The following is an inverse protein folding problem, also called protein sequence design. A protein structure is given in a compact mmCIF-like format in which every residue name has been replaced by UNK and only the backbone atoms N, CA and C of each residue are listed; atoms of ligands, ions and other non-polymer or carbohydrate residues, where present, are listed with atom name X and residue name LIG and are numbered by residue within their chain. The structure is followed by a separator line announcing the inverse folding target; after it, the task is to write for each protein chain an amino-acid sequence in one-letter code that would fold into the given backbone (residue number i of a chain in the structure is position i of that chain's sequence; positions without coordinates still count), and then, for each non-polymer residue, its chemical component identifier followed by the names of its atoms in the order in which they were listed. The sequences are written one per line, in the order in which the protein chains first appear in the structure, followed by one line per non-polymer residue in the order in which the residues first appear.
data_IF_061805979059
#
_entry.id   IF_061805979059
#
_cell.length_a   1.000
_cell.length_b   1.000
_cell.length_c   1.000
_cell.angle_alpha   90.00
_cell.angle_beta   90.00
_cell.angle_gamma   90.00
#
_symmetry.space_group_name_H-M   'P 1'
#
loop_
_entity.id
_entity.type
_entity.pdbx_description
1 polymer ?
#
# COMPACT_ATOMS: atom_id res chain seq x y z
N UNK A 1 -10.57 1.02 -15.50
CA UNK A 1 -10.89 1.15 -14.02
C UNK A 1 -9.38 -0.20 -13.85
N UNK A 2 -8.75 0.61 -12.94
CA UNK A 2 -7.22 0.06 -12.59
C UNK A 2 -7.56 -1.01 -11.27
N UNK A 3 -8.11 -0.39 -10.75
CA UNK A 3 -8.88 -1.06 -9.09
C UNK A 3 -9.95 -0.95 -8.73
N UNK A 4 -10.55 -1.51 -7.78
CA UNK A 4 -11.63 -1.44 -6.72
C UNK A 4 -10.96 -1.47 -5.74
N UNK A 5 -11.94 -0.76 -4.89
CA UNK A 5 -11.35 -0.37 -3.23
C UNK A 5 -12.30 -1.27 -2.69
N UNK A 6 -11.76 -2.00 -1.43
CA UNK A 6 -12.28 -3.38 -0.59
C UNK A 6 -13.41 -2.57 0.41
N UNK A 7 -13.61 -1.27 0.23
CA UNK A 7 -15.03 -0.32 1.45
C UNK A 7 -16.23 -1.34 0.83
N UNK A 8 -16.07 -1.99 -0.56
CA UNK A 8 -18.00 -2.65 -1.00
C UNK A 8 -17.23 -3.13 -2.04
N UNK A 9 -16.67 -4.57 -2.43
CA UNK A 9 -16.45 -4.85 -3.19
C UNK A 9 -17.48 -6.31 -3.31
N UNK A 10 -17.64 -7.06 -4.32
CA UNK A 10 -18.69 -7.86 -4.74
C UNK A 10 -17.85 -9.21 -5.52
N UNK A 11 -17.04 -10.13 -5.10
CA UNK A 11 -16.36 -10.99 -6.07
C UNK A 11 -16.75 -12.28 -6.37
N UNK A 12 -16.94 -12.77 -7.38
CA UNK A 12 -17.26 -14.08 -8.08
C UNK A 12 -16.82 -15.29 -7.00
N UNK A 13 -16.92 -15.91 -6.38
CA UNK A 13 -16.38 -17.49 -5.73
C UNK A 13 -14.91 -18.40 -6.65
N UNK A 14 -15.73 -18.54 -7.78
CA UNK A 14 -15.15 -18.92 -8.77
C UNK A 14 -13.82 -18.24 -9.64
N UNK A 15 -14.36 -16.89 -9.14
CA UNK A 15 -13.21 -16.08 -10.16
C UNK A 15 -11.56 -16.07 -8.92
N UNK A 16 -11.97 -15.93 -7.59
CA UNK A 16 -10.86 -15.54 -6.52
C UNK A 16 -10.48 -16.86 -7.01
N UNK A 17 -10.95 -18.56 -6.92
CA UNK A 17 -10.70 -20.00 -6.42
C UNK A 17 -9.12 -20.29 -7.35
N UNK A 18 -8.43 -19.59 -8.04
CA UNK A 18 -7.00 -19.91 -8.81
C UNK A 18 -6.12 -18.75 -8.24
N UNK A 19 -6.55 -17.70 -7.53
CA UNK A 19 -5.95 -16.14 -7.29
C UNK A 19 -5.60 -16.37 -5.81
N UNK A 20 -6.82 -16.77 -4.66
CA UNK A 20 -7.06 -16.77 -3.50
C UNK A 20 -7.24 -14.94 -3.22
N UNK A 21 -7.80 -15.03 -2.02
CA UNK A 21 -8.67 -14.06 -1.61
C UNK A 21 -7.25 -12.65 -1.31
N UNK A 22 -7.44 -12.63 -0.34
CA UNK A 22 -6.29 -11.24 0.03
C UNK A 22 -4.77 -12.02 0.60
N UNK A 23 -3.86 -11.02 -0.13
CA UNK A 23 -2.67 -12.13 0.49
C UNK A 23 -1.73 -10.63 2.14
N UNK A 24 -1.90 -12.28 3.05
CA UNK A 24 -1.95 -11.62 4.26
C UNK A 24 -0.92 -10.97 4.27
N UNK A 25 0.59 -10.75 3.76
CA UNK A 25 1.69 -9.72 3.81
C UNK A 25 1.24 -8.29 3.73
N UNK A 26 -0.41 -7.85 3.03
CA UNK A 26 -0.88 -6.87 3.17
C UNK A 26 -1.90 -6.78 4.82
N UNK A 27 -1.08 -6.41 5.91
CA UNK A 27 -1.95 -6.21 7.10
C UNK A 27 -2.96 -4.89 7.03
N UNK A 28 -2.56 -4.09 6.01
CA UNK A 28 -3.54 -2.96 6.07
C UNK A 28 -3.03 -1.73 4.63
N UNK A 29 -4.11 -1.34 3.82
CA UNK A 29 -3.86 -0.69 2.87
C UNK A 29 -3.41 -1.06 1.99
N UNK A 30 -3.78 -1.05 0.59
CA UNK A 30 -3.35 -2.30 -0.73
C UNK A 30 -3.54 -3.55 -1.01
N UNK A 31 -4.21 -4.05 -0.27
CA UNK A 31 -4.77 -5.66 -0.22
C UNK A 31 -5.71 -5.63 -1.30
N UNK A 32 -6.44 -4.88 -1.73
CA UNK A 32 -7.68 -4.79 -2.57
C UNK A 32 -7.04 -4.34 -3.64
N UNK A 33 -5.84 -3.06 -3.75
CA UNK A 33 -5.20 -3.05 -5.16
C UNK A 33 -3.87 -4.56 -5.49
N UNK A 34 -3.84 -4.96 -4.41
CA UNK A 34 -2.96 -6.36 -5.24
C UNK A 34 -4.68 -7.28 -5.36
N UNK A 35 -5.18 -7.11 -5.16
CA UNK A 35 -6.25 -8.96 -5.52
C UNK A 35 -6.87 -8.07 -7.09
N UNK A 36 -7.20 -6.66 -7.05
CA UNK A 36 -7.34 -6.00 -8.35
C UNK A 36 -7.08 -6.46 -9.26
N UNK A 37 -5.35 -6.23 -9.02
CA UNK A 37 -4.17 -6.18 -10.07
C UNK A 37 -4.02 -8.10 -10.40
N UNK A 38 -4.39 -8.76 -8.78
CA UNK A 38 -4.17 -10.49 -9.81
C UNK A 38 -5.43 -10.76 -10.41
N UNK A 39 -6.66 -10.11 -10.29
CA UNK A 39 -7.77 -10.51 -10.72
C UNK A 39 -7.81 -9.98 -11.99
N UNK A 40 -6.99 -9.03 -12.52
CA UNK A 40 -6.95 -8.03 -13.78
C UNK A 40 -6.30 -9.26 -14.22
N UNK A 41 -4.73 -9.45 -13.91
CA UNK A 41 -4.16 -10.46 -15.09
C UNK A 41 -4.35 -11.81 -14.94
N UNK A 42 -5.89 -12.18 -14.45
CA UNK A 42 -6.05 -13.66 -14.76
C UNK A 42 -7.30 -13.29 -15.43
N UNK A 43 -7.56 -12.01 -16.23
CA UNK A 43 -8.23 -12.01 -17.54
C UNK A 43 -10.32 -11.71 -16.64
N UNK A 44 -10.31 -11.26 -15.74
CA UNK A 44 -11.40 -11.09 -15.04
C UNK A 44 -11.71 -9.89 -15.02
N UNK A 45 -12.58 -9.45 -15.54
CA UNK A 45 -13.64 -8.15 -15.53
C UNK A 45 -13.45 -7.12 -14.17
N UNK A 46 -12.91 -5.76 -13.91
CA UNK A 46 -13.53 -4.93 -12.96
C UNK A 46 -14.52 -3.84 -13.62
N UNK A 47 -15.78 -4.22 -12.58
CA UNK A 47 -16.97 -3.08 -13.15
C UNK A 47 -17.12 -2.54 -11.64
N UNK A 48 -17.37 -1.07 -12.01
CA UNK A 48 -18.23 0.16 -11.64
C UNK A 48 -19.72 0.03 -11.61
N UNK A 49 -20.36 -0.49 -10.43
CA UNK A 49 -21.76 -0.17 -10.70
C UNK A 49 -22.38 1.35 -9.76
N UNK A 50 -22.55 2.02 -10.66
CA UNK A 50 -23.04 3.91 -10.34
C UNK A 50 -23.99 3.34 -9.19
N UNK A 51 -25.12 2.43 -9.61
CA UNK A 51 -26.31 2.26 -8.94
C UNK A 51 -25.91 1.83 -7.28
N UNK A 52 -25.31 0.80 -7.00
CA UNK A 52 -25.18 0.47 -5.96
C UNK A 52 -23.96 1.44 -5.06
N UNK A 53 -24.78 1.91 -4.49
CA UNK A 53 -24.18 3.02 -3.24
C UNK A 53 -23.88 2.83 -1.61
N UNK A 54 -22.75 2.94 -0.86
CA UNK A 54 -22.47 2.55 -0.13
C UNK A 54 -22.02 3.61 0.61
N UNK A 55 -22.38 3.73 2.37
CA UNK A 55 -21.42 5.05 2.45
C UNK A 55 -20.52 4.31 3.52
N UNK A 56 -19.28 5.38 3.22
CA UNK A 56 -18.07 4.72 4.23
C UNK A 56 -17.00 5.86 4.79
N UNK A 57 -17.61 5.23 6.05
CA UNK A 57 -16.73 6.39 7.13
C UNK A 57 -15.47 6.57 7.30
N UNK A 58 -14.54 6.92 6.26
CA UNK A 58 -13.04 7.48 6.00
C UNK A 58 -12.48 7.28 7.10
N UNK A 59 -11.33 7.33 7.54
CA UNK A 59 -10.22 7.13 8.74
C UNK A 59 -10.93 7.07 9.93
N UNK A 60 -12.24 6.52 10.05
CA UNK A 60 -12.20 6.25 11.85
C UNK A 60 -11.36 5.62 12.40
N UNK A 61 -11.39 4.01 12.19
CA UNK A 61 -10.34 3.04 12.20
C UNK A 61 -9.10 3.52 12.18
N UNK A 62 -8.31 3.90 11.20
CA UNK A 62 -7.10 4.50 11.40
C UNK A 62 -6.93 5.90 12.33
N UNK A 63 -7.52 7.09 12.64
CA UNK A 63 -7.52 8.03 13.75
C UNK A 63 -7.18 7.46 14.66
N UNK A 64 -7.29 6.00 15.05
CA UNK A 64 -6.98 5.74 16.56
C UNK A 64 -5.10 4.70 16.40
N UNK A 65 -4.63 4.63 14.94
CA UNK A 65 -3.70 4.27 15.10
C UNK A 65 -2.35 5.10 15.37
N UNK A 66 -2.64 6.78 14.67
CA UNK A 66 -1.36 7.41 14.52
C UNK A 66 -1.24 7.35 12.84
N UNK A 67 -0.51 8.76 12.88
CA UNK A 67 0.14 8.69 11.27
C UNK A 67 1.46 7.85 11.06
N UNK A 68 2.02 7.64 11.86
CA UNK A 68 3.26 6.63 12.04
C UNK A 68 2.87 5.31 11.43
N UNK A 69 1.73 4.78 12.26
CA UNK A 69 1.10 3.42 11.22
C UNK A 69 0.46 3.41 10.16
N UNK A 70 0.04 4.21 9.59
CA UNK A 70 -0.45 4.66 8.34
C UNK A 70 0.40 4.75 7.29
N UNK A 71 1.68 6.10 7.35
CA UNK A 71 3.07 5.89 6.79
C UNK A 71 3.23 4.53 6.48
N UNK A 72 3.90 3.64 7.42
CA UNK A 72 4.66 2.70 7.72
C UNK A 72 3.88 1.40 6.15
N UNK A 73 2.61 1.04 6.66
CA UNK A 73 1.77 0.18 6.03
C UNK A 73 1.77 0.42 4.44
N UNK A 74 1.62 2.21 4.31
CA UNK A 74 1.41 2.47 3.18
C UNK A 74 2.41 2.34 2.64
N UNK A 75 3.79 3.05 2.92
CA UNK A 75 5.18 2.48 2.25
C UNK A 75 5.44 1.41 1.78
N UNK A 76 5.49 0.21 3.14
CA UNK A 76 5.89 -0.88 2.98
C UNK A 76 4.57 -1.80 1.58
N UNK A 77 3.72 -1.51 1.60
CA UNK A 77 2.51 -2.04 0.99
C UNK A 77 2.71 -1.60 -0.49
N UNK A 78 3.23 -0.77 -0.98
CA UNK A 78 3.37 -0.35 -2.20
C UNK A 78 4.45 -0.69 -2.72
N UNK A 79 5.51 -0.70 -1.87
CA UNK A 79 6.97 -1.51 -2.24
C UNK A 79 6.73 -2.83 -2.25
N UNK A 80 6.02 -3.36 -1.54
CA UNK A 80 5.54 -4.91 -2.04
C UNK A 80 4.65 -4.97 -3.56
N UNK A 81 3.59 -4.33 -3.82
CA UNK A 81 2.98 -3.96 -4.94
C UNK A 81 3.56 -3.58 -6.03
N UNK A 82 4.64 -3.00 -6.31
CA UNK A 82 5.49 -2.88 -7.36
C UNK A 82 6.22 -4.00 -7.81
N UNK A 83 7.02 -4.62 -6.16
CA UNK A 83 7.89 -5.58 -6.19
C UNK A 83 7.18 -7.36 -7.35
N UNK A 84 6.03 -6.81 -6.55
CA UNK A 84 4.97 -7.86 -7.32
C UNK A 84 4.52 -7.89 -8.55
N UNK A 85 3.83 -6.52 -8.86
CA UNK A 85 3.31 -6.59 -9.84
C UNK A 85 3.79 -5.71 -11.51
N UNK A 86 5.19 -5.06 -11.28
CA UNK A 86 5.51 -3.84 -11.91
C UNK A 86 6.60 -4.98 -12.43
N UNK A 87 6.89 -4.33 -14.30
CA UNK A 87 7.27 -5.46 -15.09
C UNK A 87 8.40 -4.58 -15.37
N UNK A 88 9.91 -4.52 -15.49
CA UNK A 88 10.87 -3.67 -16.60
C UNK A 88 11.16 -2.36 -16.36
N UNK A 89 11.53 -1.53 -16.89
CA UNK A 89 10.78 -0.50 -16.68
C UNK A 89 10.44 0.09 -15.61
N UNK A 90 9.03 -0.43 -15.36
CA UNK A 90 8.59 0.34 -14.25
C UNK A 90 9.19 0.27 -12.97
N UNK A 91 9.67 -1.21 -13.00
CA UNK A 91 10.61 -0.96 -11.66
C UNK A 91 11.89 -0.02 -11.91
N UNK A 92 12.39 0.16 -12.60
CA UNK A 92 14.23 1.14 -13.11
C UNK A 92 13.33 2.81 -12.50
N UNK A 93 12.08 2.73 -13.22
CA UNK A 93 11.52 4.12 -12.74
C UNK A 93 10.92 4.37 -11.28
N UNK A 94 10.49 3.39 -10.60
CA UNK A 94 9.75 3.22 -9.62
C UNK A 94 11.24 3.69 -8.79
N UNK A 95 12.17 2.61 -8.90
CA UNK A 95 13.65 2.48 -7.82
C UNK A 95 14.51 3.51 -7.96
N UNK A 96 14.66 3.71 -9.16
CA UNK A 96 15.75 5.21 -9.80
C UNK A 96 15.22 6.51 -9.82
N UNK A 97 13.98 6.64 -10.48
CA UNK A 97 13.48 8.20 -10.80
C UNK A 97 12.94 8.67 -9.95
N UNK A 98 11.92 7.75 -9.00
CA UNK A 98 11.04 8.33 -8.05
C UNK A 98 12.11 9.00 -6.78
N UNK A 99 13.06 7.88 -6.66
CA UNK A 99 13.67 8.86 -5.08
C UNK A 99 14.75 10.05 -5.65
N UNK A 100 15.26 10.01 -6.88
CA UNK A 100 15.91 10.48 -7.28
C UNK A 100 15.34 12.35 -7.53
N UNK A 101 14.11 11.82 -8.04
CA UNK A 101 12.98 13.30 -8.11
C UNK A 101 12.47 13.62 -6.87
N UNK A 102 12.22 13.01 -5.52
CA UNK A 102 11.82 13.32 -4.43
C UNK A 102 13.00 14.09 -3.78
N UNK A 103 14.45 13.38 -4.15
CA UNK A 103 15.88 13.71 -3.56
C UNK A 103 16.18 15.70 -4.06
N UNK A 104 15.80 15.65 -5.46
CA UNK A 104 15.88 16.73 -6.12
C UNK A 104 14.24 17.24 -5.66
N UNK A 105 13.83 17.44 -5.05
CA UNK A 105 12.34 18.20 -4.72
C UNK A 105 12.81 18.02 -3.17
N UNK A 106 13.34 17.42 -2.52
CA UNK A 106 13.69 17.57 -1.04
C UNK A 106 14.97 18.14 -0.86
N UNK A 107 15.31 18.70 -1.09
CA UNK A 107 16.84 20.11 -0.84
C UNK A 107 16.38 20.58 0.57
N UNK A 108 15.39 20.66 1.02
CA UNK A 108 14.54 21.75 2.10
C UNK A 108 14.12 20.77 3.28
N UNK A 109 14.40 20.39 4.21
CA UNK A 109 13.97 19.91 5.43
C UNK A 109 15.27 19.75 6.37
N UNK A 110 15.67 20.87 7.20
CA UNK A 110 16.90 20.58 8.15
C UNK A 110 15.98 19.94 9.35
N UNK A 111 16.68 18.94 9.93
CA UNK A 111 15.91 18.23 10.95
C UNK A 111 16.75 18.90 12.31
N UNK A 112 16.27 19.42 12.98
CA UNK A 112 16.55 19.70 14.44
C UNK A 112 15.75 19.17 15.65
N UNK A 113 17.06 18.90 16.27
CA UNK A 113 16.86 18.61 17.49
C UNK A 113 16.51 16.63 17.97
N UNK A 114 17.87 16.87 19.32
CA UNK A 114 18.15 15.61 19.53
C UNK A 114 17.88 15.44 21.44
N UNK A 115 18.13 13.60 20.94
CA UNK A 115 17.64 13.55 22.42
C UNK A 115 16.74 12.39 22.55
N UNK A 116 15.80 11.78 21.93
CA UNK A 116 15.41 10.32 22.00
C UNK A 116 15.73 9.89 20.51
N UNK A 117 15.91 8.68 20.34
CA UNK A 117 16.15 7.78 19.11
C UNK A 117 14.58 7.87 18.46
N UNK A 118 14.48 8.67 17.69
CA UNK A 118 13.16 9.64 17.22
C UNK A 118 13.62 9.72 15.52
N UNK A 119 14.56 9.68 15.02
CA UNK A 119 15.01 10.57 13.87
C UNK A 119 14.39 9.50 13.10
N UNK A 120 14.53 10.17 11.43
CA UNK A 120 13.71 9.30 9.90
C UNK A 120 14.80 8.14 9.58
N UNK A 121 15.50 8.26 10.16
CA UNK A 121 17.18 6.90 9.75
C UNK A 121 16.76 5.37 10.74
N UNK A 122 16.03 5.76 11.92
CA UNK A 122 15.90 5.23 13.04
C UNK A 122 14.82 4.08 12.43
N UNK A 123 13.53 4.52 11.99
CA UNK A 123 12.38 4.75 11.83
C UNK A 123 12.29 3.89 10.30
N UNK A 124 13.29 4.36 9.50
CA UNK A 124 13.99 3.38 8.03
C UNK A 124 13.92 2.19 7.86
N UNK A 125 15.00 1.93 8.93
CA UNK A 125 15.04 0.30 9.33
C UNK A 125 14.59 -0.54 9.94
N UNK A 126 13.32 -0.56 10.63
CA UNK A 126 12.30 -1.30 11.33
C UNK A 126 11.35 -1.39 10.15
N UNK A 127 10.95 0.14 9.11
CA UNK A 127 10.38 -0.29 8.19
C UNK A 127 10.09 -1.52 7.21
N UNK A 128 11.78 -1.28 6.89
CA UNK A 128 12.39 -2.33 5.35
C UNK A 128 12.67 -3.94 6.38
N UNK A 129 12.83 -3.69 7.83
CA UNK A 129 12.58 -5.14 8.46
C UNK A 129 11.43 -5.50 8.31
N UNK A 130 10.01 -4.98 8.38
CA UNK A 130 8.86 -5.97 8.43
C UNK A 130 8.47 -6.16 9.57
N UNK A 131 9.01 -5.60 10.78
CA UNK A 131 8.59 -5.80 12.37
C UNK A 131 7.76 -4.67 12.92
N UNK A 132 7.33 -3.66 12.26
CA UNK A 132 6.50 -2.79 12.55
C UNK A 132 4.89 -3.01 12.67
N UNK A 133 4.45 -2.90 13.92
CA UNK A 133 3.06 -3.01 13.96
C UNK A 133 2.58 -4.71 14.21
N UNK A 134 3.35 -5.52 13.88
CA UNK A 134 2.92 -6.69 14.59
C UNK A 134 2.69 -6.81 16.23
N UNK A 135 1.29 -6.38 16.31
CA UNK A 135 1.15 -7.65 17.74
C UNK A 135 1.60 -8.71 17.67
N UNK A 136 2.18 -9.39 19.21
CA UNK A 136 2.10 -10.44 19.47
C UNK A 136 0.89 -11.13 19.88
#
# INVERSE_FOLDING_TARGET
MDFATGCALLVRRTAIAPSGLFDERYFFMGEDVDLSLRLAAAGQPLVYVPTAAVVHSVGTSSARQGQPFIWYHMTRNRLLTVAKHAHGMQKVHFYAVWPLLWAARGCCLPCKDSHRWHGPCGRACTIFAGRFGRRR
#
